data_IF_981568620021
#
_entry.id   IF_981568620021
#
_cell.length_a   1.000
_cell.length_b   1.000
_cell.length_c   1.000
_cell.angle_alpha   90.00
_cell.angle_beta   90.00
_cell.angle_gamma   90.00
#
_symmetry.space_group_name_H-M   'P 1'
#
loop_
_entity.id
_entity.type
_entity.pdbx_description
1 polymer ?
#
# COMPACT_ATOMS: atom_id res chain seq x y z
N UNK A 1 -25.53 8.12 2.33
CA UNK A 1 -24.36 8.88 2.70
C UNK A 1 -23.01 8.30 2.98
N UNK A 2 -22.16 8.31 2.77
CA UNK A 2 -20.96 7.25 3.12
C UNK A 2 -20.26 8.04 4.11
N UNK A 3 -19.80 7.69 5.11
CA UNK A 3 -18.97 7.93 6.23
C UNK A 3 -18.23 7.94 5.48
N UNK A 4 -17.04 8.89 6.36
CA UNK A 4 -15.54 9.45 6.25
C UNK A 4 -14.61 7.74 6.98
N UNK A 5 -14.91 6.80 7.10
CA UNK A 5 -14.49 5.58 6.97
C UNK A 5 -14.44 4.62 5.87
N UNK A 6 -15.60 4.84 5.02
CA UNK A 6 -16.14 4.12 3.85
C UNK A 6 -15.29 4.68 2.48
N UNK A 7 -15.55 6.61 3.12
CA UNK A 7 -14.53 6.81 1.83
C UNK A 7 -12.65 6.71 2.15
N UNK A 8 -12.33 6.22 3.02
CA UNK A 8 -11.33 6.11 3.27
C UNK A 8 -10.53 4.59 3.06
N UNK A 9 -11.98 3.71 3.12
CA UNK A 9 -11.74 2.45 2.48
C UNK A 9 -11.61 2.37 1.12
N UNK A 10 -12.60 2.92 0.14
CA UNK A 10 -12.30 2.73 -0.65
C UNK A 10 -11.03 3.79 -1.56
N UNK A 11 -10.56 4.69 -0.82
CA UNK A 11 -9.37 5.24 -1.21
C UNK A 11 -8.34 4.37 -1.42
N UNK A 12 -8.12 3.30 -0.57
CA UNK A 12 -6.90 2.55 0.20
C UNK A 12 -7.44 1.88 -0.76
N UNK A 13 -8.95 1.01 -1.36
CA UNK A 13 -8.89 -0.06 -2.27
C UNK A 13 -8.60 0.61 -3.56
N UNK A 14 -8.45 1.84 -3.64
CA UNK A 14 -8.20 2.47 -5.48
C UNK A 14 -7.26 2.87 -5.59
N UNK A 15 -6.16 3.36 -4.63
CA UNK A 15 -4.96 3.87 -4.66
C UNK A 15 -4.26 3.26 -5.73
N UNK A 16 -3.36 3.98 -6.35
CA UNK A 16 -2.52 3.38 -7.45
C UNK A 16 -1.46 4.21 -7.70
N UNK A 17 -0.03 3.61 -7.97
CA UNK A 17 1.16 4.57 -8.34
C UNK A 17 0.77 5.14 -9.83
N UNK A 18 0.84 6.09 -9.74
CA UNK A 18 0.96 6.95 -11.43
C UNK A 18 2.17 6.46 -12.26
N UNK A 19 2.40 6.26 -13.23
CA UNK A 19 4.03 5.88 -13.72
C UNK A 19 4.58 7.14 -13.93
N UNK A 20 4.02 8.30 -13.74
CA UNK A 20 4.53 10.00 -13.59
C UNK A 20 5.29 9.89 -11.92
N UNK A 21 4.82 9.67 -11.65
CA UNK A 21 4.86 9.95 -10.45
C UNK A 21 5.95 9.04 -9.52
N UNK A 22 6.49 9.88 -8.49
CA UNK A 22 7.45 9.19 -7.33
C UNK A 22 6.67 7.93 -6.74
N UNK A 23 7.28 6.72 -6.16
CA UNK A 23 7.13 6.03 -5.25
C UNK A 23 6.81 7.04 -3.73
N UNK A 24 7.93 7.84 -3.35
CA UNK A 24 7.39 8.11 -2.19
C UNK A 24 6.32 9.51 -1.93
N UNK A 25 6.03 9.85 -3.12
CA UNK A 25 4.62 10.57 -3.30
C UNK A 25 3.29 9.50 -3.06
N UNK A 26 3.50 8.52 -3.93
CA UNK A 26 2.25 7.39 -3.45
C UNK A 26 2.22 6.78 -1.99
N UNK A 27 3.79 6.43 -1.50
CA UNK A 27 3.26 6.04 -0.05
C UNK A 27 3.03 7.06 0.99
N UNK A 28 3.23 8.37 0.94
CA UNK A 28 2.57 9.40 1.75
C UNK A 28 1.41 9.55 1.60
N UNK A 29 0.68 9.37 -0.10
CA UNK A 29 -0.99 8.83 0.38
C UNK A 29 -1.47 7.64 1.06
N UNK A 30 -0.57 6.95 0.93
CA UNK A 30 -1.08 5.38 1.31
C UNK A 30 -0.90 5.45 3.12
N UNK A 31 0.34 6.21 3.75
CA UNK A 31 0.44 6.29 4.83
C UNK A 31 -0.44 7.47 5.84
N UNK A 32 -1.06 7.81 4.63
CA UNK A 32 -1.98 8.85 5.34
C UNK A 32 -3.43 8.45 5.45
N UNK A 33 -3.81 7.62 4.33
CA UNK A 33 -5.32 6.95 4.56
C UNK A 33 -5.12 6.04 5.84
N UNK A 34 -4.01 5.38 5.94
CA UNK A 34 -3.79 4.41 7.34
C UNK A 34 -4.12 4.91 8.08
N UNK A 35 -3.18 6.37 8.41
CA UNK A 35 -3.40 6.92 9.67
C UNK A 35 -5.01 7.81 10.02
N UNK A 36 -5.50 7.66 8.69
CA UNK A 36 -7.00 8.32 8.90
C UNK A 36 -7.21 7.42 9.59
N UNK A 37 -7.57 6.40 8.56
CA UNK A 37 -8.75 5.52 8.91
C UNK A 37 -8.12 4.86 10.47
N UNK A 38 -7.22 4.90 11.24
CA UNK A 38 -6.97 4.28 12.66
C UNK A 38 -7.42 5.49 13.45
N UNK A 39 -7.56 7.20 13.11
CA UNK A 39 -7.92 7.57 13.94
C UNK A 39 -9.50 7.81 14.00
N UNK A 40 -9.84 7.19 12.81
CA UNK A 40 -11.64 7.03 12.82
C UNK A 40 -12.32 5.24 13.67
N UNK A 41 -10.63 4.79 14.28
CA UNK A 41 -11.05 3.90 15.08
C UNK A 41 -10.88 2.28 14.32
N UNK A 42 -10.05 2.47 12.70
CA UNK A 42 -9.94 1.38 11.81
C UNK A 42 -8.56 0.64 11.66
N UNK A 43 -8.35 -0.41 12.09
CA UNK A 43 -6.60 -0.57 12.06
C UNK A 43 -6.41 -1.39 10.83
N UNK A 44 -5.86 -0.70 9.58
CA UNK A 44 -5.46 -1.49 8.83
C UNK A 44 -4.13 -2.20 9.01
N UNK A 45 -4.58 -3.77 8.73
CA UNK A 45 -3.48 -4.52 9.24
C UNK A 45 -2.07 -4.66 8.23
N UNK A 46 -0.72 -4.81 9.00
CA UNK A 46 -0.02 -4.79 7.66
C UNK A 46 0.18 -5.76 6.44
N UNK A 47 -0.53 -6.75 6.48
CA UNK A 47 -0.33 -7.46 5.24
C UNK A 47 -1.23 -6.69 4.43
N UNK A 48 -2.19 -6.47 4.64
CA UNK A 48 -3.01 -5.93 3.70
C UNK A 48 -2.51 -4.67 3.23
N UNK A 49 -2.02 -3.39 4.20
CA UNK A 49 -1.15 -2.74 3.41
C UNK A 49 0.21 -3.28 2.49
N UNK A 50 0.54 -3.98 2.88
CA UNK A 50 2.00 -4.98 1.52
C UNK A 50 0.90 -5.00 0.36
N UNK A 51 -0.15 -6.35 0.51
CA UNK A 51 -0.48 -6.75 -0.81
C UNK A 51 -0.93 -5.62 -1.53
N UNK A 52 -1.88 -4.26 -1.06
CA UNK A 52 -2.18 -3.18 -1.52
C UNK A 52 -1.19 -2.34 -2.36
N UNK A 53 -0.04 -2.25 -1.81
CA UNK A 53 1.48 -1.69 -2.11
C UNK A 53 1.80 -2.11 -3.25
N UNK A 54 1.42 -3.19 -3.47
CA UNK A 54 2.27 -4.46 -4.07
C UNK A 54 1.29 -5.05 -5.69
N UNK A 55 0.24 -4.26 -5.50
CA UNK A 55 -1.01 -4.19 -6.48
C UNK A 55 -1.23 -3.08 -6.93
N UNK A 56 -0.51 -2.18 -6.44
CA UNK A 56 -0.66 -0.55 -7.16
C UNK A 56 0.56 0.22 -7.82
N UNK A 57 1.66 -0.54 -7.52
CA UNK A 57 2.92 -0.22 -8.07
C UNK A 57 2.65 -0.42 -9.73
N UNK A 58 3.04 0.28 -10.24
CA UNK A 58 3.36 0.05 -11.76
C UNK A 58 4.36 -1.17 -12.51
N UNK A 59 4.08 -1.06 -13.78
CA UNK A 59 4.75 -2.28 -14.37
C UNK A 59 6.33 -2.39 -14.03
N UNK A 60 6.62 -1.06 -14.24
CA UNK A 60 8.19 -0.68 -13.88
C UNK A 60 8.99 -1.20 -12.86
N UNK A 61 7.81 -2.23 -11.90
CA UNK A 61 8.62 -2.41 -10.61
C UNK A 61 7.77 -4.00 -10.73
N UNK A 62 7.12 -4.45 -11.53
CA UNK A 62 6.65 -5.72 -12.06
C UNK A 62 8.13 -6.80 -11.40
N UNK A 63 9.07 -6.86 -12.20
CA UNK A 63 10.89 -7.34 -11.63
C UNK A 63 10.63 -7.22 -10.04
N UNK A 64 11.07 -6.40 -9.78
CA UNK A 64 11.45 -6.18 -8.03
C UNK A 64 10.01 -6.83 -7.58
N UNK A 65 8.65 -7.01 -8.03
CA UNK A 65 7.78 -7.52 -7.31
C UNK A 65 7.69 -9.03 -7.22
N UNK A 66 7.92 -9.55 -8.83
CA UNK A 66 8.47 -10.61 -8.72
C UNK A 66 9.30 -11.91 -7.79
N UNK A 67 10.56 -10.61 -7.95
CA UNK A 67 11.79 -11.50 -6.83
C UNK A 67 11.82 -11.11 -5.45
N UNK A 68 10.66 -10.28 -4.62
CA UNK A 68 9.65 -9.87 -3.53
C UNK A 68 9.36 -11.25 -3.30
N UNK A 69 8.05 -11.43 -4.02
CA UNK A 69 7.15 -12.83 -3.76
C UNK A 69 7.98 -14.33 -3.64
N UNK A 70 8.88 -14.13 -4.45
CA UNK A 70 9.79 -15.96 -5.14
C UNK A 70 10.74 -15.47 -3.48
N UNK A 71 11.31 -14.57 -2.73
CA UNK A 71 12.60 -14.61 -1.85
C UNK A 71 11.55 -14.32 -0.44
N UNK A 72 10.46 -13.74 -0.25
CA UNK A 72 10.04 -13.30 1.05
C UNK A 72 8.41 -13.76 1.24
N UNK A 73 7.79 -14.91 2.23
CA UNK A 73 6.34 -14.48 2.28
C UNK A 73 5.57 -13.37 2.70
N UNK A 74 4.81 -13.36 1.59
CA UNK A 74 3.90 -11.58 1.43
C UNK A 74 3.15 -11.34 2.62
N UNK A 75 2.85 -12.18 3.40
CA UNK A 75 2.20 -12.86 4.47
C UNK A 75 2.82 -11.77 5.71
N UNK A 76 3.89 -12.16 5.56
CA UNK A 76 5.09 -12.22 7.21
C UNK A 76 5.74 -10.69 6.53
N UNK A 77 6.00 -10.26 5.66
CA UNK A 77 6.98 -9.41 5.27
C UNK A 77 6.38 -8.42 6.09
N UNK A 78 7.46 -7.59 6.41
CA UNK A 78 7.62 -6.26 7.20
C UNK A 78 7.22 -4.91 5.82
N UNK A 79 6.22 -4.18 6.18
CA UNK A 79 6.30 -2.79 4.89
C UNK A 79 7.63 -2.01 4.72
N UNK A 80 8.58 -1.82 6.16
CA UNK A 80 9.25 -1.50 6.21
C UNK A 80 10.72 -2.01 4.97
N UNK A 81 10.62 -3.63 5.48
CA UNK A 81 11.63 -4.57 4.35
C UNK A 81 10.71 -4.24 3.14
N UNK A 82 9.74 -4.09 2.79
CA UNK A 82 8.96 -4.33 1.67
C UNK A 82 9.74 -2.75 1.12
N UNK A 83 9.27 -1.52 1.65
CA UNK A 83 9.83 -0.15 0.80
C UNK A 83 11.14 -0.29 0.75
N UNK A 84 11.90 -1.08 1.85
CA UNK A 84 13.69 -0.78 1.54
C UNK A 84 14.09 -2.07 0.08
N UNK A 85 13.18 -2.37 -0.47
CA UNK A 85 13.80 -3.63 -1.38
C UNK A 85 13.12 -2.86 -2.64
N UNK A 86 12.43 -1.91 -2.79
CA UNK A 86 11.75 -1.29 -3.69
C UNK A 86 12.84 0.26 -4.17
#
# INVERSE_FOLDING_TARGET
>A
MESKLQRLTTSFEEIKMEEDKSFDEFYAKLKDIVNSAFNLGETILEPKIVRNVLRSLPERFHAKITAIKESKDIDKILLTELVGNL
#
